data_IF_572193680854
#
_entry.id   IF_572193680854
#
_cell.length_a   1.000
_cell.length_b   1.000
_cell.length_c   1.000
_cell.angle_alpha   90.00
_cell.angle_beta   90.00
_cell.angle_gamma   90.00
#
_symmetry.space_group_name_H-M   'P 1'
#
loop_
_entity.id
_entity.type
_entity.pdbx_description
1 polymer ?
#
# COMPACT_ATOMS: atom_id res chain seq x y z
N UNK A 1 -16.98 3.22 4.99
CA UNK A 1 -16.29 2.28 5.06
C UNK A 1 -14.98 2.90 5.20
N UNK A 2 -14.46 2.98 6.08
CA UNK A 2 -12.98 3.99 6.13
C UNK A 2 -11.51 2.66 5.28
N UNK A 3 -10.52 3.51 4.23
CA UNK A 3 -10.29 3.07 3.70
C UNK A 3 -9.13 1.80 4.42
N UNK A 4 -8.80 2.08 5.32
CA UNK A 4 -8.14 0.98 6.32
C UNK A 4 -8.85 -0.31 6.81
N UNK A 5 -10.24 -0.33 6.16
CA UNK A 5 -11.08 -1.52 6.51
C UNK A 5 -11.19 -2.34 4.98
N UNK A 6 -10.93 -1.47 3.84
CA UNK A 6 -10.84 -1.91 2.63
C UNK A 6 -9.24 -2.24 2.41
N UNK A 7 -8.56 -1.76 2.63
CA UNK A 7 -6.90 -2.20 2.40
C UNK A 7 -6.70 -3.89 3.40
N UNK A 8 -7.48 -3.30 4.63
CA UNK A 8 -7.11 -5.04 5.17
C UNK A 8 -7.67 -6.05 4.51
N UNK A 9 -9.17 -6.23 3.68
CA UNK A 9 -9.59 -7.12 2.91
C UNK A 9 -8.99 -7.65 1.53
N UNK A 10 -8.49 -6.08 1.06
CA UNK A 10 -7.76 -6.48 0.25
C UNK A 10 -6.28 -7.23 0.35
N UNK A 11 -5.93 -7.31 1.22
CA UNK A 11 -4.52 -7.96 2.15
C UNK A 11 -4.68 -9.44 2.45
N UNK A 12 -5.96 -9.95 2.50
CA UNK A 12 -6.90 -10.93 3.42
C UNK A 12 -5.77 -10.91 5.19
N UNK A 13 -7.03 -9.87 5.36
CA UNK A 13 -7.25 -10.09 6.56
C UNK A 13 -6.47 -10.38 8.40
N UNK A 14 -4.92 -10.40 8.15
CA UNK A 14 -3.97 -10.57 9.61
C UNK A 14 -2.98 -9.89 9.32
N UNK A 15 -3.01 -8.34 8.81
CA UNK A 15 -1.75 -7.47 9.36
C UNK A 15 -1.99 -7.08 10.52
N UNK A 16 -0.91 -7.88 10.97
CA UNK A 16 -0.50 -8.07 12.38
C UNK A 16 0.06 -6.27 12.97
N UNK A 17 -0.29 -5.14 12.96
CA UNK A 17 0.06 -4.14 13.17
C UNK A 17 0.84 -4.20 14.68
N UNK A 18 1.84 -3.94 15.11
CA UNK A 18 2.54 -3.79 16.46
C UNK A 18 3.44 -3.26 15.99
N UNK A 19 3.85 -2.44 17.43
CA UNK A 19 4.96 -1.62 17.68
C UNK A 19 6.73 -2.64 16.87
N UNK A 20 6.27 -4.01 16.77
CA UNK A 20 7.49 -5.16 16.18
C UNK A 20 7.43 -5.76 15.07
N UNK A 21 6.36 -5.50 14.31
CA UNK A 21 5.38 -5.73 13.61
C UNK A 21 5.93 -5.04 11.90
N UNK A 22 6.33 -3.64 12.32
CA UNK A 22 7.31 -2.58 10.81
C UNK A 22 8.29 -3.15 10.38
N UNK A 23 8.59 -4.35 10.21
CA UNK A 23 9.57 -4.82 9.69
C UNK A 23 10.25 -4.98 8.25
N UNK A 24 11.67 -4.53 8.14
CA UNK A 24 12.46 -4.77 7.05
C UNK A 24 12.80 -5.52 6.38
N UNK A 25 12.80 -6.87 7.20
CA UNK A 25 12.99 -7.89 6.28
C UNK A 25 11.72 -9.02 6.82
N UNK A 26 11.58 -10.02 5.67
CA UNK A 26 10.96 -11.39 6.43
C UNK A 26 11.54 -11.22 7.31
N UNK A 27 11.06 -11.90 8.47
CA UNK A 27 11.83 -13.08 9.50
C UNK A 27 10.78 -13.90 9.80
N UNK A 28 9.69 -14.75 9.14
CA UNK A 28 9.61 -16.19 9.66
C UNK A 28 9.47 -16.59 7.46
N UNK A 29 10.00 -18.04 7.56
CA UNK A 29 10.18 -18.66 6.62
C UNK A 29 8.95 -18.89 6.05
N UNK A 30 8.81 -18.43 4.63
CA UNK A 30 7.94 -18.17 3.66
C UNK A 30 7.40 -17.13 3.55
N UNK A 31 7.45 -16.19 4.60
CA UNK A 31 7.15 -14.85 4.54
C UNK A 31 8.02 -13.96 3.18
N UNK A 32 7.15 -13.45 2.12
CA UNK A 32 7.89 -12.97 1.26
C UNK A 32 7.14 -11.83 0.55
N UNK A 33 5.83 -11.62 1.08
CA UNK A 33 5.32 -10.29 0.35
C UNK A 33 5.61 -9.14 1.63
N UNK A 34 6.16 -8.02 0.88
CA UNK A 34 6.51 -6.49 1.75
C UNK A 34 5.04 -6.12 2.48
N UNK A 35 4.73 -6.65 3.27
CA UNK A 35 3.37 -5.76 3.76
C UNK A 35 3.66 -4.48 5.38
N UNK A 36 4.79 -4.24 5.26
CA UNK A 36 5.15 -3.56 5.85
C UNK A 36 5.04 -2.18 4.60
N UNK A 37 5.83 -2.83 3.82
CA UNK A 37 5.73 -1.20 2.65
C UNK A 37 4.42 -0.81 2.24
N UNK A 38 3.73 -2.10 2.29
CA UNK A 38 2.26 -1.79 1.25
C UNK A 38 1.51 -0.86 2.77
N UNK A 39 1.54 -1.02 3.88
CA UNK A 39 0.91 -0.38 5.47
C UNK A 39 1.80 0.91 5.08
N UNK A 40 2.55 1.12 4.69
CA UNK A 40 3.52 2.37 4.85
C UNK A 40 2.72 2.94 3.77
N UNK A 41 3.12 2.72 2.54
CA UNK A 41 2.12 3.61 1.56
C UNK A 41 0.81 3.83 1.89
N UNK A 42 -0.29 2.78 2.46
CA UNK A 42 -1.36 3.32 2.89
C UNK A 42 -1.41 4.75 3.93
N UNK A 43 -0.15 4.69 4.78
CA UNK A 43 0.06 5.65 5.89
C UNK A 43 -0.21 6.81 5.35
N UNK A 44 1.31 6.77 4.32
CA UNK A 44 1.69 8.09 3.72
C UNK A 44 0.76 8.75 2.84
N UNK A 45 -0.34 7.72 2.05
CA UNK A 45 -1.03 8.35 1.58
C UNK A 45 -2.94 8.78 2.17
N UNK A 46 -2.96 7.98 3.37
CA UNK A 46 -3.92 9.11 4.53
C UNK A 46 -3.14 10.37 5.13
N UNK A 47 -2.13 10.51 4.91
CA UNK A 47 -1.43 12.05 5.59
C UNK A 47 -1.31 12.44 4.03
N UNK A 48 -0.94 12.30 3.04
CA UNK A 48 -1.10 13.05 1.53
C UNK A 48 -2.13 13.67 1.32
N UNK A 49 -3.56 12.47 1.74
CA UNK A 49 -4.47 13.14 1.60
C UNK A 49 -5.74 14.47 2.16
N UNK A 50 -4.64 14.23 3.74
CA UNK A 50 -5.33 15.48 4.66
C UNK A 50 -4.26 16.61 4.17
N UNK A 51 -2.72 16.38 3.74
CA UNK A 51 -2.26 17.86 3.64
C UNK A 51 -3.03 18.24 2.08
N UNK A 52 -3.47 17.25 1.23
CA UNK A 52 -4.10 18.38 0.06
C UNK A 52 -5.40 19.22 0.41
N UNK A 53 -5.97 18.60 1.14
CA UNK A 53 -7.11 19.69 1.90
C UNK A 53 -6.91 20.64 3.12
N UNK A 54 -5.81 20.57 3.47
CA UNK A 54 -5.13 21.24 4.36
C UNK A 54 -4.46 22.10 3.48
N UNK A 55 -3.57 22.30 2.09
CA UNK A 55 -3.22 23.07 1.43
C UNK A 55 -4.09 23.83 0.48
N UNK A 56 -5.72 23.34 0.94
CA UNK A 56 -6.85 24.15 -0.13
C UNK A 56 -5.98 23.41 -1.71
N UNK A 57 -5.62 22.36 -1.99
CA UNK A 57 -5.51 22.02 -3.49
C UNK A 57 -6.64 21.74 -4.24
N UNK A 58 -6.64 22.07 -5.54
CA UNK A 58 -7.20 21.90 -6.69
C UNK A 58 -8.28 20.36 -6.71
N UNK A 59 -9.25 20.34 -6.39
CA UNK A 59 -9.75 18.39 -6.04
C UNK A 59 -8.49 17.87 -5.54
N UNK A 60 -8.36 18.06 -4.23
CA UNK A 60 -7.79 17.05 -3.65
C UNK A 60 -8.10 15.39 -3.86
N UNK A 61 -7.04 15.04 -4.10
CA UNK A 61 -7.07 13.36 -4.62
C UNK A 61 -7.36 12.97 -3.18
N UNK A 62 -7.83 11.88 -3.39
CA UNK A 62 -8.48 10.30 -2.07
C UNK A 62 -7.35 9.80 -1.96
N UNK A 63 -7.50 8.78 -0.74
CA UNK A 63 -6.04 8.31 0.11
C UNK A 63 -6.30 6.95 -0.97
N UNK A 64 -7.19 6.81 -1.67
CA UNK A 64 -7.00 5.20 -2.32
C UNK A 64 -6.29 5.92 -3.59
N UNK A 65 -6.82 7.09 -4.48
CA UNK A 65 -6.11 7.66 -5.41
C UNK A 65 -4.52 7.65 -5.32
N UNK A 66 -3.91 8.29 -3.97
CA UNK A 66 -3.06 8.56 -3.79
C UNK A 66 -1.97 7.51 -3.36
N UNK A 67 -2.85 5.96 -3.01
CA UNK A 67 -2.42 4.99 -2.99
C UNK A 67 -1.84 4.10 -4.03
N UNK A 68 -2.91 4.08 -5.08
CA UNK A 68 -2.82 3.22 -6.36
C UNK A 68 -1.52 4.14 -7.16
N UNK A 69 -1.75 5.55 -6.88
CA UNK A 69 -0.21 5.54 -7.92
C UNK A 69 0.90 5.23 -6.88
N UNK A 70 1.01 5.46 -5.84
CA UNK A 70 2.34 4.97 -5.36
C UNK A 70 2.49 3.58 -5.36
N UNK A 71 1.32 2.60 -5.34
CA UNK A 71 1.83 0.94 -5.75
C UNK A 71 1.85 0.75 -6.80
N UNK A 72 1.51 1.83 -7.89
CA UNK A 72 2.29 2.02 -9.50
C UNK A 72 3.41 2.36 -9.27
N UNK A 73 3.85 2.95 -9.00
CA UNK A 73 5.36 3.84 -8.45
C UNK A 73 6.06 2.64 -8.35
N UNK A 74 5.73 1.60 -7.23
CA UNK A 74 6.49 1.00 -6.86
C UNK A 74 6.85 -0.11 -7.41
N UNK A 75 6.11 -0.92 -7.83
CA UNK A 75 5.56 -2.03 -9.16
C UNK A 75 6.29 -1.71 -10.24
N UNK A 76 6.53 -0.45 -11.22
CA UNK A 76 7.25 0.19 -11.97
C UNK A 76 9.09 -0.19 -11.85
N UNK A 77 9.03 0.07 -10.24
CA UNK A 77 10.44 -0.18 -10.22
C UNK A 77 10.61 -1.54 -10.37
N UNK A 78 10.10 -2.15 -10.07
CA UNK A 78 10.17 -3.66 -9.84
C UNK A 78 10.42 -4.74 -11.28
N UNK A 79 9.40 -4.13 -12.53
CA UNK A 79 9.47 -4.16 -13.76
C UNK A 79 10.61 -3.99 -14.41
N UNK A 80 11.71 -3.06 -14.41
CA UNK A 80 12.82 -2.85 -14.71
C UNK A 80 14.12 -4.14 -13.87
N UNK A 81 13.43 -4.74 -13.28
CA UNK A 81 14.57 -5.52 -12.31
C UNK A 81 14.51 -6.50 -13.50
N UNK A 82 15.93 -7.49 -13.47
CA UNK A 82 15.98 -8.94 -14.13
C UNK A 82 15.62 -9.72 -13.59
N UNK A 83 15.20 -9.86 -12.35
CA UNK A 83 14.31 -10.57 -11.24
C UNK A 83 12.78 -9.78 -10.52
N UNK A 84 12.08 -10.26 -10.82
CA UNK A 84 10.54 -9.60 -10.51
C UNK A 84 10.21 -10.53 -9.19
N UNK A 85 9.99 -9.70 -8.39
CA UNK A 85 9.53 -10.88 -7.09
C UNK A 85 8.43 -11.67 -7.30
N UNK A 86 8.49 -12.83 -6.47
CA UNK A 86 6.99 -13.67 -6.85
C UNK A 86 5.78 -12.96 -6.09
N UNK A 87 5.97 -12.19 -5.00
CA UNK A 87 4.72 -11.03 -4.45
C UNK A 87 4.54 -10.18 -5.42
N UNK A 88 4.77 -9.77 -6.45
CA UNK A 88 4.63 -8.63 -7.34
C UNK A 88 3.08 -8.82 -7.95
N UNK A 89 2.51 -9.88 -8.09
CA UNK A 89 0.67 -10.12 -8.29
C UNK A 89 0.03 -9.21 -7.30
N UNK A 90 0.89 -9.53 -5.74
CA UNK A 90 -0.31 -8.59 -4.72
C UNK A 90 -0.75 -6.81 -5.13
N UNK A 91 0.75 -6.88 -5.52
CA UNK A 91 0.52 -5.08 -6.35
C UNK A 91 -0.75 -5.48 -7.29
N UNK A 92 -0.93 -5.97 -8.47
CA UNK A 92 -2.21 -5.62 -9.30
C UNK A 92 -3.01 -6.09 -8.57
N UNK A 93 -3.26 -6.39 -7.37
CA UNK A 93 -4.66 -6.69 -6.73
C UNK A 93 -4.60 -5.13 -5.89
N UNK A 94 -4.12 -4.87 -5.51
CA UNK A 94 -4.22 -3.17 -4.85
C UNK A 94 -4.33 -2.02 -5.72
N UNK A 95 -3.69 -2.59 -7.62
CA UNK A 95 -3.85 -1.52 -8.20
C UNK A 95 -5.56 -1.68 -8.68
N UNK A 96 -6.07 -2.40 -8.45
CA UNK A 96 -7.36 -2.82 -8.99
C UNK A 96 -8.43 -2.68 -7.23
N UNK A 97 -7.66 -2.01 -6.49
CA UNK A 97 -8.64 -1.70 -5.51
C UNK A 97 -9.95 -1.19 -5.55
N UNK A 98 -11.22 -1.24 -4.89
CA UNK A 98 -12.36 -0.58 -5.34
C UNK A 98 -12.52 0.54 -4.76
N UNK A 99 -13.62 1.09 -5.27
CA UNK A 99 -13.87 2.79 -4.15
C UNK A 99 -15.55 2.47 -3.49
N UNK A 100 -15.22 2.26 -2.30
CA UNK A 100 -16.54 2.07 -1.25
C UNK A 100 -17.15 2.93 -0.36
#
# INVERSE_FOLDING_TARGET
IFFWDVLQRTLKKDLAISAHSIRFLPTMPGEIVPYDLIMLLGLYSIWRSRLDVRNAIPAPKTVRLHFIQLVAQVKSVYDGCETVPDYLPVFDSLLKMKEF
#
